data_IF_166129692243
#
_entry.id   IF_166129692243
#
_cell.length_a   1.000
_cell.length_b   1.000
_cell.length_c   1.000
_cell.angle_alpha   90.00
_cell.angle_beta   90.00
_cell.angle_gamma   90.00
#
_symmetry.space_group_name_H-M   'P 1'
#
loop_
_entity.id
_entity.type
_entity.pdbx_description
1 polymer ?
#
# COMPACT_ATOMS: atom_id res chain seq x y z
N UNK A 1 20.38 9.95 -9.13
CA UNK A 1 19.90 10.55 -8.31
C UNK A 1 19.60 9.71 -7.50
N UNK A 2 20.04 9.52 -5.91
CA UNK A 2 20.10 8.30 -5.20
C UNK A 2 18.97 8.88 -4.11
N UNK A 3 17.71 7.70 -3.98
CA UNK A 3 17.04 7.98 -2.78
C UNK A 3 17.12 7.12 -1.80
N UNK A 4 17.15 7.87 -0.26
CA UNK A 4 17.43 6.82 0.75
C UNK A 4 16.00 7.29 1.20
N UNK A 5 15.15 5.80 1.62
CA UNK A 5 14.16 5.71 1.99
C UNK A 5 14.47 4.92 3.57
N UNK A 6 14.00 5.54 4.34
CA UNK A 6 14.12 4.60 6.18
C UNK A 6 12.48 4.51 6.34
N UNK A 7 12.43 3.32 6.91
CA UNK A 7 11.10 2.84 7.54
C UNK A 7 11.34 1.89 8.71
N UNK A 8 9.96 1.11 9.17
CA UNK A 8 10.31 0.76 10.62
C UNK A 8 10.61 -0.92 10.47
N UNK A 9 10.65 -1.19 11.24
CA UNK A 9 11.22 -3.00 11.32
C UNK A 9 10.33 -3.66 11.05
N UNK A 10 10.37 -5.05 10.66
CA UNK A 10 9.88 -6.20 10.61
C UNK A 10 8.60 -6.57 11.60
N UNK A 11 7.89 -7.17 11.78
CA UNK A 11 7.19 -7.90 12.61
C UNK A 11 8.01 -8.24 13.09
N UNK A 12 7.90 -8.64 14.91
CA UNK A 12 8.44 -9.78 15.64
C UNK A 12 8.98 -11.23 15.42
N UNK A 13 7.73 -11.83 14.72
CA UNK A 13 8.08 -13.03 13.95
C UNK A 13 9.03 -13.17 12.72
N UNK A 14 8.88 -12.16 11.79
CA UNK A 14 8.90 -11.82 10.41
C UNK A 14 7.89 -11.43 9.54
N UNK A 15 8.06 -10.98 8.28
CA UNK A 15 7.11 -10.40 7.52
C UNK A 15 6.52 -11.87 7.26
N UNK A 16 5.23 -11.60 7.27
CA UNK A 16 3.90 -12.68 6.66
C UNK A 16 3.74 -12.91 5.48
N UNK A 17 3.83 -13.93 4.79
CA UNK A 17 3.04 -14.22 3.36
C UNK A 17 1.79 -14.06 3.09
N UNK A 18 1.28 -14.57 4.40
CA UNK A 18 -0.66 -14.42 3.97
C UNK A 18 -1.68 -13.07 4.97
N UNK A 19 -2.26 -12.62 5.12
CA UNK A 19 -2.71 -12.10 5.18
C UNK A 19 -3.90 -12.63 5.85
N UNK A 20 -5.09 -12.25 6.89
CA UNK A 20 -6.61 -12.50 7.47
C UNK A 20 -7.80 -12.54 6.28
N UNK A 21 -7.36 -11.01 5.66
CA UNK A 21 -8.32 -10.71 4.20
C UNK A 21 -7.67 -10.49 3.21
N UNK A 22 -7.98 -11.39 1.92
CA UNK A 22 -7.43 -11.44 0.46
C UNK A 22 -7.04 -10.26 -0.13
N UNK A 23 -8.33 -8.74 -0.11
CA UNK A 23 -8.56 -7.74 -0.56
C UNK A 23 -9.15 -6.70 0.54
N UNK A 24 -8.94 -5.46 -0.39
CA UNK A 24 -9.12 -4.22 0.04
C UNK A 24 -10.30 -3.42 -0.72
N UNK A 25 -11.54 -3.34 -0.15
CA UNK A 25 -12.57 -1.94 -1.30
C UNK A 25 -12.27 -1.40 -1.43
N UNK A 26 -12.58 -1.40 -2.61
CA UNK A 26 -11.92 -0.19 -3.84
C UNK A 26 -12.78 1.44 -3.35
N UNK A 27 -12.31 2.09 -3.27
CA UNK A 27 -12.20 3.48 -3.23
C UNK A 27 -12.04 4.16 -4.61
N UNK A 28 -13.20 5.18 -4.82
CA UNK A 28 -13.32 5.73 -6.31
C UNK A 28 -12.84 7.24 -6.27
N UNK A 29 -13.38 7.81 -4.84
CA UNK A 29 -12.65 9.27 -4.49
C UNK A 29 -13.02 9.63 -2.95
N UNK A 30 -12.00 10.61 -2.56
CA UNK A 30 -12.13 11.28 -1.60
C UNK A 30 -13.80 12.13 -1.39
N UNK A 31 -13.85 11.86 0.26
CA UNK A 31 -15.45 12.71 0.80
C UNK A 31 -15.47 13.96 -0.19
N UNK A 32 -14.43 14.65 -0.45
CA UNK A 32 -14.22 16.15 -1.43
C UNK A 32 -14.78 16.36 -2.54
N UNK A 33 -14.72 15.25 -3.49
CA UNK A 33 -14.28 14.49 -4.89
C UNK A 33 -13.02 14.67 -5.53
N UNK A 34 -12.01 14.63 -4.95
CA UNK A 34 -10.73 14.62 -5.17
C UNK A 34 -10.54 13.08 -5.54
N UNK A 35 -9.58 13.21 -7.01
CA UNK A 35 -9.50 11.69 -7.06
C UNK A 35 -8.42 11.29 -6.60
N UNK A 36 -8.25 9.95 -6.18
CA UNK A 36 -6.79 9.22 -5.89
C UNK A 36 -5.84 9.15 -6.88
N UNK A 37 -4.75 9.21 -5.85
CA UNK A 37 -3.22 9.04 -6.53
C UNK A 37 -2.94 8.32 -8.09
N UNK A 38 -2.94 8.72 -9.05
CA UNK A 38 -2.98 8.19 -10.64
C UNK A 38 -1.24 7.63 -10.87
N UNK A 39 -0.55 6.80 -10.21
CA UNK A 39 0.53 6.25 -10.86
C UNK A 39 0.46 6.13 -12.53
N UNK A 40 1.04 5.95 -13.01
CA UNK A 40 1.07 4.72 -13.83
C UNK A 40 1.28 3.06 -14.10
N UNK A 41 1.74 3.16 -12.82
CA UNK A 41 1.74 1.66 -12.56
C UNK A 41 1.83 1.74 -11.00
N UNK A 42 1.52 0.66 -10.38
CA UNK A 42 1.78 -0.09 -8.79
C UNK A 42 2.79 -1.54 -8.96
N UNK A 43 3.77 -1.27 -8.00
CA UNK A 43 4.78 -2.78 -8.10
C UNK A 43 4.28 -3.93 -6.94
N UNK A 44 3.05 -3.46 -6.27
CA UNK A 44 2.76 -4.30 -4.81
C UNK A 44 1.43 -4.48 -5.11
N UNK A 45 0.86 -5.44 -4.58
CA UNK A 45 -0.77 -5.81 -4.15
C UNK A 45 -1.24 -5.30 -3.14
N UNK A 46 -2.46 -4.27 -3.24
CA UNK A 46 -3.07 -3.66 -2.49
C UNK A 46 -3.82 -5.38 -1.29
N UNK A 47 -2.98 -5.08 -0.18
CA UNK A 47 -3.38 -5.47 1.17
C UNK A 47 -2.36 -6.60 1.63
#
# INVERSE_FOLDING_TARGET
>A
MKILCVLYDDPKNGMPKNYPLSELPELKKYPDGMTLPTPKAIDFTPG
#
